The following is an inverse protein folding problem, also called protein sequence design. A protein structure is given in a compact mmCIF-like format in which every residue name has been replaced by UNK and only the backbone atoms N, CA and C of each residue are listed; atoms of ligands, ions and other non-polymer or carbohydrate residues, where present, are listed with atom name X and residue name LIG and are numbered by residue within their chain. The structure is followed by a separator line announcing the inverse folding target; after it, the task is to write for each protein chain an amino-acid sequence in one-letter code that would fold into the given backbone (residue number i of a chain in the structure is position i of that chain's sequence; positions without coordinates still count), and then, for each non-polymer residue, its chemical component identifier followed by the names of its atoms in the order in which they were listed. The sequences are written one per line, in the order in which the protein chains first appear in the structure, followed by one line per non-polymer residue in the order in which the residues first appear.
data_IF_312660087683
#
_entry.id   IF_312660087683
#
_cell.length_a   1.000
_cell.length_b   1.000
_cell.length_c   1.000
_cell.angle_alpha   90.00
_cell.angle_beta   90.00
_cell.angle_gamma   90.00
#
_symmetry.space_group_name_H-M   'P 1'
#
loop_
_entity.id
_entity.type
_entity.pdbx_description
1 polymer ?
#
# COMPACT_ATOMS: atom_id res chain seq x y z
N UNK A 1 33.25 -8.22 5.66
CA UNK A 1 33.60 -10.37 5.34
C UNK A 1 32.28 -10.83 4.36
N UNK A 2 32.20 -10.85 3.16
CA UNK A 2 31.16 -11.30 2.37
C UNK A 2 30.48 -12.68 2.69
N UNK A 3 29.66 -12.94 2.77
CA UNK A 3 29.18 -14.51 3.20
C UNK A 3 29.06 -15.89 2.20
N UNK A 4 29.75 -16.78 2.34
CA UNK A 4 29.61 -17.85 1.27
C UNK A 4 28.70 -18.24 1.04
N UNK A 5 28.18 -18.32 -0.13
CA UNK A 5 26.92 -18.57 -0.82
C UNK A 5 26.32 -17.71 -1.37
N UNK A 6 25.64 -16.01 -1.15
CA UNK A 6 24.60 -15.28 -1.45
C UNK A 6 25.12 -15.55 -3.07
N UNK A 7 23.69 -16.33 -3.64
CA UNK A 7 23.99 -15.44 -5.30
C UNK A 7 24.00 -14.20 -5.89
N UNK A 8 24.63 -13.69 -6.66
CA UNK A 8 24.33 -11.92 -7.15
C UNK A 8 23.43 -12.20 -7.80
N UNK A 9 22.70 -11.07 -7.19
CA UNK A 9 21.37 -10.54 -8.35
C UNK A 9 21.65 -9.92 -9.22
N UNK A 10 21.54 -10.03 -10.30
CA UNK A 10 21.58 -9.23 -11.37
C UNK A 10 21.38 -7.52 -11.57
N UNK A 11 22.22 -7.20 -12.12
CA UNK A 11 22.04 -5.52 -12.28
C UNK A 11 20.91 -4.78 -12.44
N UNK A 12 20.18 -5.55 -13.72
CA UNK A 12 18.73 -5.26 -14.35
C UNK A 12 17.63 -5.03 -13.39
N UNK A 13 18.09 -5.71 -12.19
CA UNK A 13 17.04 -5.97 -10.97
C UNK A 13 16.65 -4.73 -9.89
N UNK A 14 17.67 -4.10 -9.79
CA UNK A 14 17.84 -3.06 -8.88
C UNK A 14 19.21 -2.41 -9.45
N UNK A 15 19.02 -1.36 -9.06
CA UNK A 15 20.43 -0.24 -9.31
C UNK A 15 21.09 0.03 -8.00
N UNK A 16 20.81 -0.13 -6.70
CA UNK A 16 20.77 -0.33 -5.32
C UNK A 16 21.91 -1.56 -5.18
N UNK A 17 23.11 -1.04 -4.81
CA UNK A 17 24.53 -2.18 -4.39
C UNK A 17 23.49 -3.14 -2.94
N UNK A 18 22.90 -2.14 -2.26
CA UNK A 18 22.49 -2.51 -0.80
C UNK A 18 21.39 -3.43 -1.27
N UNK A 19 20.67 -3.08 -2.12
CA UNK A 19 19.05 -3.64 -2.19
C UNK A 19 19.02 -5.15 -2.72
N UNK A 20 20.35 -5.12 -3.71
CA UNK A 20 20.37 -6.41 -4.40
C UNK A 20 21.40 -7.40 -3.40
N UNK A 21 22.05 -6.93 -2.03
CA UNK A 21 22.77 -7.54 -1.45
C UNK A 21 21.90 -8.17 -0.61
N UNK A 22 20.44 -7.67 0.41
CA UNK A 22 19.56 -7.71 1.13
C UNK A 22 18.97 -8.78 0.15
N UNK A 23 17.95 -8.76 -0.94
CA UNK A 23 17.52 -9.44 -1.66
C UNK A 23 18.21 -10.82 -2.10
N UNK A 24 19.57 -11.04 -2.30
CA UNK A 24 19.71 -12.07 -2.55
C UNK A 24 19.92 -13.32 -1.34
N UNK A 25 19.22 -13.02 0.09
CA UNK A 25 18.87 -14.02 1.14
C UNK A 25 17.79 -13.48 1.35
N UNK A 26 16.43 -13.29 0.61
CA UNK A 26 15.23 -12.95 1.10
C UNK A 26 14.73 -14.01 0.00
N UNK A 27 13.82 -14.51 1.34
CA UNK A 27 13.07 -16.15 0.87
C UNK A 27 11.55 -15.62 -0.31
N UNK A 28 11.04 -14.41 0.06
CA UNK A 28 10.14 -13.96 -1.34
C UNK A 28 11.08 -13.74 -2.58
N UNK A 29 11.70 -12.74 -2.55
CA UNK A 29 12.45 -12.81 -3.85
C UNK A 29 12.97 -14.23 -4.23
N UNK A 30 13.86 -14.80 -3.29
CA UNK A 30 14.20 -15.94 -4.39
C UNK A 30 13.44 -16.90 -4.80
N UNK A 31 12.40 -17.26 -3.86
CA UNK A 31 11.06 -18.01 -4.52
C UNK A 31 10.36 -17.57 -5.69
N UNK A 32 10.26 -16.42 -6.12
CA UNK A 32 9.68 -15.98 -7.27
C UNK A 32 10.45 -15.84 -8.41
N UNK A 33 11.93 -15.50 -8.13
CA UNK A 33 12.95 -15.28 -8.92
C UNK A 33 13.49 -17.05 -9.71
N UNK A 34 13.49 -17.71 -8.31
CA UNK A 34 13.47 -19.31 -9.22
C UNK A 34 12.16 -19.74 -9.86
N UNK A 35 10.96 -19.32 -9.24
CA UNK A 35 9.69 -19.45 -10.13
C UNK A 35 9.70 -19.31 -12.16
N UNK A 36 10.67 -17.60 -11.69
CA UNK A 36 10.56 -17.17 -13.18
C UNK A 36 11.55 -17.60 -14.00
N UNK A 37 12.70 -18.10 -13.57
CA UNK A 37 13.68 -18.82 -14.09
C UNK A 37 13.57 -19.89 -14.76
N UNK A 38 12.16 -20.82 -13.88
CA UNK A 38 12.04 -22.23 -14.61
C UNK A 38 11.00 -22.04 -16.05
N UNK A 39 10.38 -21.21 -16.31
CA UNK A 39 9.46 -20.62 -17.59
C UNK A 39 10.10 -19.44 -18.05
N UNK A 40 10.90 -18.42 -17.53
CA UNK A 40 11.24 -17.69 -18.63
C UNK A 40 12.41 -17.75 -19.70
N UNK A 41 12.93 -18.70 -19.48
CA UNK A 41 14.13 -18.52 -20.53
C UNK A 41 14.77 -17.44 -20.82
N UNK A 42 14.82 -16.83 -21.95
CA UNK A 42 15.84 -15.89 -22.21
C UNK A 42 14.55 -14.32 -22.10
N UNK A 43 13.70 -14.40 -21.90
CA UNK A 43 12.88 -13.57 -21.66
C UNK A 43 12.21 -13.20 -19.60
N UNK A 44 13.16 -13.12 -19.36
CA UNK A 44 13.28 -12.96 -17.88
C UNK A 44 13.66 -11.57 -17.98
N UNK A 45 14.55 -10.66 -18.21
CA UNK A 45 14.90 -9.29 -18.16
C UNK A 45 13.81 -9.07 -18.85
N UNK A 46 12.90 -8.94 -20.03
CA UNK A 46 12.22 -8.16 -20.69
C UNK A 46 11.03 -8.25 -19.60
N UNK A 47 10.49 -9.46 -19.08
CA UNK A 47 9.62 -9.48 -18.11
C UNK A 47 9.78 -8.39 -17.10
N UNK A 48 11.02 -8.50 -16.47
CA UNK A 48 11.31 -7.68 -15.05
C UNK A 48 10.83 -6.45 -15.64
N UNK A 49 11.43 -5.77 -17.02
CA UNK A 49 11.59 -4.57 -17.30
C UNK A 49 10.17 -3.98 -17.87
N UNK A 50 9.58 -4.59 -18.56
CA UNK A 50 8.27 -4.23 -19.11
C UNK A 50 6.92 -4.08 -18.14
N UNK A 51 7.14 -5.28 -16.89
CA UNK A 51 6.04 -5.21 -15.97
C UNK A 51 6.65 -4.25 -14.49
N UNK A 52 5.21 -3.88 -13.94
CA UNK A 52 4.92 -3.30 -12.76
C UNK A 52 3.76 -3.95 -12.28
N UNK A 53 4.08 -4.47 -10.74
CA UNK A 53 2.68 -4.44 -9.56
C UNK A 53 2.27 -3.50 -8.79
N UNK A 54 0.90 -3.06 -9.32
CA UNK A 54 0.13 -1.98 -8.83
C UNK A 54 -0.80 -2.61 -7.59
N UNK A 55 -0.85 -2.62 -6.24
CA UNK A 55 -1.61 -3.01 -5.38
C UNK A 55 -2.53 -1.89 -4.70
N UNK A 56 -3.76 -1.62 -4.93
CA UNK A 56 -4.91 -1.03 -4.56
C UNK A 56 -5.54 -1.28 -3.41
N UNK A 57 -5.42 -0.68 -2.10
CA UNK A 57 -5.36 -0.77 -0.91
C UNK A 57 -6.76 -0.72 -0.39
N UNK A 58 -6.97 -1.30 1.22
CA UNK A 58 -8.47 -0.98 1.39
C UNK A 58 -8.78 0.51 1.70
N UNK A 59 -8.17 1.38 1.75
CA UNK A 59 -8.55 2.49 1.79
C UNK A 59 -9.29 3.27 0.03
N UNK A 60 -8.47 2.54 -0.90
CA UNK A 60 -9.38 2.80 -2.38
C UNK A 60 -10.47 1.91 -2.78
N UNK A 61 -10.45 1.60 -1.83
CA UNK A 61 -12.03 0.08 -1.88
C UNK A 61 -13.17 1.00 -1.16
N UNK A 62 -12.90 1.53 0.15
CA UNK A 62 -13.97 2.17 1.12
C UNK A 62 -14.34 3.55 0.32
N UNK A 63 -13.35 4.17 -0.29
CA UNK A 63 -13.37 5.16 -0.53
C UNK A 63 -13.69 5.31 -2.12
N UNK A 64 -14.48 4.49 -2.41
CA UNK A 64 -14.62 4.28 -3.59
C UNK A 64 -13.52 4.90 -5.28
N UNK A 65 -13.04 4.74 -4.66
CA UNK A 65 -11.32 4.86 -5.80
C UNK A 65 -11.13 3.85 -6.99
N UNK A 66 -11.50 2.64 -6.94
CA UNK A 66 -10.49 1.43 -7.53
C UNK A 66 -10.93 1.78 -9.06
N UNK A 67 -12.33 2.27 -9.55
CA UNK A 67 -12.51 2.48 -10.89
C UNK A 67 -11.36 3.79 -11.36
N UNK A 68 -11.81 4.78 -10.68
CA UNK A 68 -10.62 6.01 -10.65
C UNK A 68 -9.67 5.61 -10.86
N UNK A 69 -8.48 4.81 -10.25
CA UNK A 69 -7.74 4.36 -10.23
C UNK A 69 -7.25 3.50 -11.79
N UNK A 70 -7.92 2.78 -12.02
CA UNK A 70 -8.03 1.90 -12.93
C UNK A 70 -8.09 2.61 -14.55
N UNK A 71 -8.80 3.71 -14.21
CA UNK A 71 -8.76 4.74 -15.16
C UNK A 71 -7.67 5.27 -15.58
N UNK A 72 -7.32 5.88 -14.47
CA UNK A 72 -5.80 6.45 -14.54
C UNK A 72 -4.81 5.88 -15.11
N UNK A 73 -4.74 4.76 -14.79
CA UNK A 73 -3.23 3.79 -15.38
C UNK A 73 -3.98 3.42 -16.91
N UNK A 74 -4.95 3.25 -17.50
CA UNK A 74 -5.42 3.18 -18.88
C UNK A 74 -4.86 4.50 -19.44
N UNK A 75 -5.07 5.68 -18.75
CA UNK A 75 -4.96 7.04 -19.87
C UNK A 75 -3.21 6.88 -19.57
N UNK A 76 -2.51 6.82 -18.35
CA UNK A 76 -1.47 7.02 -18.38
C UNK A 76 -0.48 5.97 -19.43
N UNK A 77 -0.91 4.97 -19.63
CA UNK A 77 -0.73 4.34 -21.18
C UNK A 77 -0.52 2.78 -20.56
N UNK A 78 -0.72 2.58 -19.38
CA UNK A 78 -0.27 1.10 -18.62
C UNK A 78 -1.27 -0.03 -19.60
N UNK A 79 -1.20 -0.85 -19.53
CA UNK A 79 -2.10 -1.86 -19.65
C UNK A 79 -2.58 -2.99 -19.04
N UNK A 80 -3.37 -3.52 -18.45
CA UNK A 80 -3.70 -4.58 -17.51
C UNK A 80 -3.56 -5.97 -17.84
N UNK A 81 -2.62 -6.81 -17.50
CA UNK A 81 -1.94 -7.82 -18.23
C UNK A 81 -2.76 -9.03 -16.94
N UNK A 82 -2.82 -8.90 -15.96
CA UNK A 82 -3.68 -9.30 -14.89
C UNK A 82 -4.04 -9.11 -13.76
N UNK A 83 -5.31 -9.36 -13.04
CA UNK A 83 -5.86 -8.67 -11.96
C UNK A 83 -6.43 -10.14 -10.67
N UNK A 84 -6.08 -9.79 -9.57
CA UNK A 84 -6.54 -10.75 -8.50
C UNK A 84 -7.03 -9.62 -7.54
N UNK A 85 -8.35 -10.41 -6.20
CA UNK A 85 -8.15 -10.25 -5.05
C UNK A 85 -7.38 -10.44 -4.25
N UNK A 86 -6.70 -9.87 -3.68
CA UNK A 86 -5.72 -10.23 -2.31
C UNK A 86 -6.28 -9.89 -0.51
N UNK A 87 -6.48 -11.45 0.03
CA UNK A 87 -6.35 -10.34 1.32
C UNK A 87 -4.74 -10.70 2.04
N UNK A 88 -4.41 -9.43 2.97
CA UNK A 88 -3.07 -9.21 3.29
C UNK A 88 -3.48 -9.68 4.69
N UNK A 89 -2.88 -10.40 6.15
CA UNK A 89 -2.93 -10.44 7.14
C UNK A 89 -1.50 -9.86 7.47
N UNK A 90 -1.93 -9.57 9.03
CA UNK A 90 -0.66 -9.22 9.92
C UNK A 90 0.67 -9.59 9.49
N UNK A 91 1.15 -10.70 8.57
CA UNK A 91 2.16 -11.48 8.66
C UNK A 91 2.52 -10.56 7.02
N UNK A 92 1.55 -11.04 5.78
CA UNK A 92 2.16 -10.38 4.89
C UNK A 92 2.26 -8.99 4.56
N UNK A 93 1.71 -8.20 5.97
CA UNK A 93 2.22 -6.92 6.50
C UNK A 93 3.41 -6.30 6.58
N UNK A 94 3.71 -7.27 7.30
CA UNK A 94 5.21 -7.12 7.82
C UNK A 94 6.46 -7.77 6.72
N UNK A 95 5.73 -9.20 5.93
CA UNK A 95 6.54 -9.40 4.42
C UNK A 95 6.63 -8.01 3.36
N UNK A 96 5.31 -7.28 3.42
CA UNK A 96 5.78 -6.24 2.21
C UNK A 96 6.71 -5.42 2.67
N UNK A 97 6.32 -4.95 3.94
CA UNK A 97 7.16 -3.55 4.36
C UNK A 97 7.96 -3.85 5.14
N UNK A 98 8.83 -5.08 4.97
CA UNK A 98 9.81 -5.70 6.07
C UNK A 98 10.85 -4.87 6.16
N UNK A 99 11.38 -3.91 4.56
CA UNK A 99 12.39 -3.47 5.35
C UNK A 99 12.12 -1.54 5.42
N UNK A 100 10.90 -1.49 5.12
CA UNK A 100 10.80 0.03 5.51
C UNK A 100 10.16 -0.02 7.20
N UNK A 101 9.37 -0.60 7.59
CA UNK A 101 8.73 -1.15 9.01
C UNK A 101 9.91 -0.91 10.18
N UNK A 102 11.23 -1.20 10.02
CA UNK A 102 12.38 -1.14 10.48
C UNK A 102 12.45 0.24 11.31
N UNK A 103 12.34 1.21 10.04
CA UNK A 103 12.28 2.78 11.10
C UNK A 103 11.20 3.35 11.64
N UNK A 104 9.71 1.89 11.04
CA UNK A 104 8.69 2.87 11.95
C UNK A 104 8.04 2.63 13.04
N UNK A 105 7.57 3.62 13.53
CA UNK A 105 7.03 3.24 15.73
C UNK A 105 6.23 2.25 15.34
N UNK A 106 5.99 1.84 16.61
CA UNK A 106 5.18 1.09 17.26
C UNK A 106 3.75 1.29 16.53
N UNK A 107 2.92 2.39 16.36
CA UNK A 107 1.99 2.86 16.45
C UNK A 107 1.61 2.84 14.52
N UNK A 108 2.86 2.71 14.07
CA UNK A 108 2.79 2.87 12.40
C UNK A 108 2.69 1.66 12.14
N UNK A 109 3.04 0.45 13.05
CA UNK A 109 2.86 -0.89 12.89
C UNK A 109 1.81 -1.30 12.92
N UNK A 110 1.08 -1.32 14.50
CA UNK A 110 -0.10 -1.13 14.65
C UNK A 110 -1.72 -0.42 13.46
N UNK A 111 -1.04 0.37 13.07
CA UNK A 111 -1.78 1.38 12.00
C UNK A 111 -1.80 0.45 11.07
N UNK A 112 -0.45 -0.04 10.33
CA UNK A 112 -0.84 -0.71 9.56
C UNK A 112 -1.51 -2.05 9.14
N UNK A 113 -1.43 -2.87 10.47
CA UNK A 113 -2.25 -3.89 10.51
C UNK A 113 -3.40 -3.31 10.28
N UNK A 114 -4.05 -2.73 11.68
CA UNK A 114 -5.53 -2.54 11.24
C UNK A 114 -5.99 -2.12 10.22
N UNK A 115 -5.95 -1.20 9.54
CA UNK A 115 -5.59 -0.75 8.13
C UNK A 115 -6.13 -1.71 7.11
N UNK A 116 -4.40 -2.55 6.91
CA UNK A 116 -4.27 -3.43 5.54
C UNK A 116 -5.13 -4.30 5.39
N UNK A 117 -5.10 -4.81 6.61
CA UNK A 117 -6.31 -6.28 7.11
C UNK A 117 -7.59 -5.98 7.06
N UNK A 118 -8.18 -4.85 6.65
CA UNK A 118 -9.71 -3.96 6.95
C UNK A 118 -10.78 -4.75 5.57
N UNK A 119 -10.19 -4.63 4.53
CA UNK A 119 -10.85 -5.55 3.69
C UNK A 119 -9.48 -6.60 2.48
N UNK A 120 -10.32 -6.98 1.65
CA UNK A 120 -9.62 -7.16 0.44
C UNK A 120 -8.99 -6.42 -0.28
N UNK A 121 -7.94 -6.04 -0.61
CA UNK A 121 -7.10 -5.46 -1.83
C UNK A 121 -7.28 -6.11 -3.31
N UNK A 122 -7.27 -5.02 -4.27
CA UNK A 122 -7.56 -5.19 -5.26
C UNK A 122 -5.19 -5.18 -5.97
N UNK A 123 -5.30 -6.47 -6.73
CA UNK A 123 -3.88 -6.62 -6.97
C UNK A 123 -3.99 -6.46 -8.72
N UNK A 124 -2.51 -5.62 -9.29
CA UNK A 124 -2.60 -5.84 -10.44
C UNK A 124 -1.42 -6.13 -11.06
N UNK A 125 -1.14 -6.73 -12.32
CA UNK A 125 0.09 -6.58 -12.97
C UNK A 125 0.06 -5.63 -14.17
N UNK A 126 0.42 -4.45 -14.29
CA UNK A 126 0.65 -4.11 -15.53
C UNK A 126 2.11 -4.11 -16.61
N UNK A 127 1.70 -3.97 -17.82
CA UNK A 127 2.37 -4.01 -18.88
C UNK A 127 2.88 -2.58 -19.31
N UNK A 128 4.16 -1.69 -19.59
CA UNK A 128 4.57 -0.63 -20.40
C UNK A 128 5.46 -1.07 -21.00
N UNK A 129 5.44 -1.87 -22.28
CA UNK A 129 6.59 -2.37 -22.95
C UNK A 129 7.31 -1.28 -23.75
N UNK A 130 8.70 -1.47 -24.32
CA UNK A 130 9.14 -0.31 -25.27
C UNK A 130 9.63 1.34 -24.58
N UNK A 131 9.69 0.84 -23.29
CA UNK A 131 10.39 2.49 -22.72
C UNK A 131 12.04 1.77 -22.48
N UNK A 132 12.80 3.40 -21.89
CA UNK A 132 13.73 3.09 -21.85
C UNK A 132 14.10 2.80 -20.42
N UNK A 133 12.94 3.12 -19.62
CA UNK A 133 13.16 2.89 -18.12
C UNK A 133 12.04 1.36 -17.95
N UNK A 134 12.75 0.85 -16.54
CA UNK A 134 11.77 -0.41 -16.43
C UNK A 134 10.36 0.19 -16.13
N UNK A 135 9.45 -0.62 -15.81
CA UNK A 135 8.22 0.03 -16.27
C UNK A 135 7.82 -0.01 -14.42
N UNK A 136 8.26 -0.76 -13.21
CA UNK A 136 7.97 -0.45 -12.06
C UNK A 136 8.83 0.62 -11.51
N UNK A 137 9.69 1.36 -12.39
CA UNK A 137 10.31 2.27 -11.74
C UNK A 137 9.87 3.84 -12.38
N UNK A 138 9.02 3.54 -13.78
CA UNK A 138 8.05 4.69 -14.33
C UNK A 138 6.59 4.29 -13.52
N UNK A 139 5.91 3.48 -12.62
CA UNK A 139 5.08 3.60 -12.23
C UNK A 139 5.31 3.95 -10.58
N UNK A 140 6.30 3.82 -10.20
CA UNK A 140 7.01 4.49 -8.79
C UNK A 140 6.61 5.99 -8.38
N UNK A 141 7.38 6.64 -9.68
CA UNK A 141 7.21 7.70 -9.90
C UNK A 141 6.22 8.25 -10.40
N UNK A 142 5.48 7.90 -11.44
CA UNK A 142 4.14 8.50 -11.75
C UNK A 142 3.27 7.90 -10.64
N UNK A 143 2.91 6.94 -9.79
CA UNK A 143 2.28 7.00 -8.33
C UNK A 143 2.47 8.63 -7.48
N UNK A 144 3.54 8.88 -7.20
CA UNK A 144 3.91 9.89 -6.85
C UNK A 144 4.16 9.49 -4.94
N UNK A 145 4.77 10.59 -4.60
CA UNK A 145 5.04 10.26 -2.55
C UNK A 145 4.14 9.61 -2.27
N UNK A 146 4.29 9.19 -1.30
CA UNK A 146 3.43 8.77 -0.29
C UNK A 146 2.48 9.53 0.77
N UNK A 147 3.47 10.78 1.03
CA UNK A 147 2.92 11.99 1.92
C UNK A 147 1.87 13.15 0.60
N UNK A 148 0.96 13.35 0.56
CA UNK A 148 -0.17 13.88 0.16
C UNK A 148 0.65 15.59 -0.56
N UNK A 149 0.95 16.25 0.37
CA UNK A 149 1.35 17.57 0.44
C UNK A 149 2.62 17.46 -0.50
N UNK A 150 3.06 16.53 -0.59
CA UNK A 150 4.11 16.25 -1.69
C UNK A 150 3.95 16.30 -2.91
N UNK A 151 2.78 15.40 -3.30
CA UNK A 151 2.65 14.84 -5.00
C UNK A 151 2.13 16.06 -5.58
N UNK A 152 2.06 16.14 -7.00
CA UNK A 152 1.77 16.98 -8.38
C UNK A 152 0.63 16.22 -8.65
N UNK A 153 -0.21 17.25 -9.92
CA UNK A 153 -0.76 17.30 -10.89
C UNK A 153 -0.13 16.32 -11.53
N UNK A 154 -1.46 15.49 -12.19
CA UNK A 154 -0.82 14.52 -13.20
C UNK A 154 -0.07 13.02 -12.62
N UNK A 155 0.11 12.98 -11.25
CA UNK A 155 0.50 11.95 -10.43
C UNK A 155 -0.91 11.15 -9.55
N UNK A 156 -0.62 9.69 -9.95
CA UNK A 156 -1.97 8.84 -8.96
C UNK A 156 -2.01 9.63 -8.25
N UNK A 157 -1.37 9.46 -7.17
CA UNK A 157 -1.94 10.02 -6.02
C UNK A 157 -2.49 11.20 -5.42
N UNK A 158 -1.90 12.20 -6.64
CA UNK A 158 -2.68 13.93 -6.13
C UNK A 158 -4.20 13.31 -7.56
N UNK A 159 -4.16 12.85 -8.28
CA UNK A 159 -5.26 12.90 -8.89
C UNK A 159 -6.64 12.55 -8.86
N UNK A 160 -6.61 11.28 -7.90
CA UNK A 160 -7.58 10.27 -7.23
C UNK A 160 -7.78 11.04 -5.82
N UNK A 161 -6.94 11.65 -5.33
CA UNK A 161 -7.14 12.72 -4.02
C UNK A 161 -6.80 11.61 -2.94
N UNK A 162 -5.74 11.38 -2.37
CA UNK A 162 -5.09 10.66 -1.20
C UNK A 162 -5.10 11.39 -0.11
N UNK A 163 -5.30 10.39 0.95
CA UNK A 163 -5.81 11.47 2.78
C UNK A 163 -4.73 11.50 3.24
N UNK A 164 -3.83 10.95 3.62
CA UNK A 164 -2.67 10.78 4.23
C UNK A 164 -1.27 10.23 3.74
N UNK A 165 -0.16 10.71 4.51
CA UNK A 165 1.04 9.17 4.44
C UNK A 165 0.61 7.52 4.49
N UNK A 166 -0.68 7.30 5.16
CA UNK A 166 -0.82 5.93 5.34
C UNK A 166 -1.92 5.64 4.53
N UNK A 167 -3.29 6.08 4.34
CA UNK A 167 -4.29 6.24 3.64
C UNK A 167 -3.82 6.96 2.05
N UNK A 168 -2.93 6.58 1.26
CA UNK A 168 -2.55 7.16 -0.04
C UNK A 168 -3.23 5.99 -1.53
N UNK A 169 -4.15 5.23 -1.14
CA UNK A 169 -5.02 4.92 -1.88
C UNK A 169 -4.24 2.99 -2.70
N UNK A 170 -2.80 3.53 -2.54
CA UNK A 170 -1.97 2.47 -3.49
C UNK A 170 -0.54 2.17 -3.32
N UNK A 171 0.26 0.75 -3.35
CA UNK A 171 1.17 0.62 -3.14
C UNK A 171 1.43 0.09 -4.51
N UNK A 172 2.89 0.34 -4.93
CA UNK A 172 3.42 -0.33 -6.34
C UNK A 172 5.15 -0.93 -5.51
N UNK A 173 5.56 -1.69 -6.67
CA UNK A 173 7.23 -2.31 -6.41
C UNK A 173 7.85 -1.27 -7.22
N UNK A 174 8.72 -0.55 -6.23
CA UNK A 174 9.82 0.32 -6.67
C UNK A 174 10.44 -0.08 -7.88
N UNK A 175 11.06 -0.85 -7.80
CA UNK A 175 12.43 -1.64 -8.74
C UNK A 175 11.70 -3.18 -9.38
N UNK A 176 12.26 -3.62 -10.38
CA UNK A 176 11.87 -4.82 -10.79
C UNK A 176 12.35 -6.15 -9.69
N UNK A 177 13.34 -6.11 -8.80
CA UNK A 177 13.60 -6.67 -7.59
C UNK A 177 12.17 -6.83 -6.68
N UNK A 178 11.66 -5.60 -6.71
CA UNK A 178 10.99 -5.61 -5.52
C UNK A 178 9.63 -6.23 -6.42
N UNK A 179 9.00 -5.91 -7.44
CA UNK A 179 7.76 -6.79 -8.37
C UNK A 179 8.17 -8.33 -8.18
N UNK A 180 9.12 -8.77 -7.89
CA UNK A 180 9.40 -10.01 -8.03
C UNK A 180 9.18 -10.29 -6.45
N UNK A 181 10.16 -9.67 -5.49
CA UNK A 181 9.46 -10.07 -3.93
C UNK A 181 8.29 -9.76 -3.95
N UNK A 182 7.38 -9.37 -4.05
CA UNK A 182 6.03 -8.59 -3.58
C UNK A 182 5.03 -9.36 -4.71
N UNK A 183 4.85 -10.01 -5.58
CA UNK A 183 4.48 -11.53 -6.41
C UNK A 183 4.31 -12.24 -5.17
N UNK A 184 5.82 -12.49 -4.69
CA UNK A 184 5.47 -13.77 -3.75
C UNK A 184 5.16 -13.89 -2.24
N UNK A 185 5.23 -12.57 -1.44
CA UNK A 185 4.40 -12.26 -0.44
C UNK A 185 2.81 -12.23 -1.22
N UNK A 186 2.42 -11.72 -1.85
CA UNK A 186 0.99 -11.58 -1.97
C UNK A 186 0.13 -12.81 -2.96
N UNK A 187 0.90 -13.66 -3.39
CA UNK A 187 0.51 -14.70 -4.13
C UNK A 187 1.28 -16.18 -4.13
N UNK A 188 0.74 -17.31 -3.57
CA UNK A 188 1.09 -18.54 -3.78
C UNK A 188 1.79 -18.97 -5.23
N UNK A 189 2.62 -19.90 -4.62
CA UNK A 189 3.49 -20.84 -6.12
C UNK A 189 2.64 -20.67 -7.13
N UNK A 190 1.69 -21.24 -7.34
CA UNK A 190 0.95 -21.73 -8.33
C UNK A 190 0.18 -20.42 -9.55
N UNK A 191 -0.14 -19.75 -8.53
CA UNK A 191 -0.57 -18.45 -8.99
C UNK A 191 0.72 -17.64 -10.08
N UNK A 192 1.76 -17.00 -9.26
CA UNK A 192 2.76 -17.19 -9.68
C UNK A 192 3.48 -17.64 -11.10
N UNK A 193 3.56 -18.88 -10.93
CA UNK A 193 3.96 -19.81 -12.37
C UNK A 193 2.94 -19.71 -13.10
N UNK A 194 1.25 -19.81 -12.55
CA UNK A 194 0.90 -19.51 -13.72
C UNK A 194 0.61 -17.80 -14.31
N UNK A 195 0.83 -17.21 -13.86
CA UNK A 195 1.22 -15.82 -14.39
C UNK A 195 2.34 -15.62 -15.10
N UNK A 196 3.41 -16.09 -14.76
CA UNK A 196 4.36 -16.07 -15.42
C UNK A 196 4.56 -16.78 -16.59
N UNK A 197 4.23 -17.82 -16.40
CA UNK A 197 3.37 -18.41 -17.99
C UNK A 197 2.94 -18.00 -19.01
N UNK A 198 1.31 -17.39 -18.36
CA UNK A 198 1.32 -16.08 -19.19
C UNK A 198 1.43 -15.10 -20.28
N UNK A 199 1.83 -14.31 -18.96
CA UNK A 199 2.69 -13.59 -20.05
C UNK A 199 4.17 -14.17 -20.75
N UNK A 200 4.80 -15.25 -20.30
CA UNK A 200 6.18 -15.30 -21.16
C UNK A 200 5.83 -16.27 -21.98
N UNK A 201 4.48 -16.77 -22.32
CA UNK A 201 4.11 -17.29 -23.66
C UNK A 201 4.54 -16.23 -24.58
N UNK A 202 5.31 -16.76 -25.87
CA UNK A 202 5.80 -16.41 -26.74
C UNK A 202 4.55 -15.74 -27.75
N UNK A 203 5.50 -14.92 -28.95
CA UNK A 203 3.86 -14.31 -29.83
C UNK A 203 2.81 -14.29 -30.46
N UNK A 204 2.79 -15.45 -30.05
CA UNK A 204 1.48 -16.72 -31.00
C UNK A 204 0.07 -16.54 -30.69
N UNK A 205 0.17 -15.04 -29.64
CA UNK A 205 -1.13 -14.90 -29.05
C UNK A 205 -1.48 -14.21 -28.70
N UNK A 206 -2.67 -13.37 -28.60
CA UNK A 206 -2.85 -12.15 -28.21
C UNK A 206 -2.30 -11.65 -26.67
N UNK A 207 -2.11 -10.66 -26.61
CA UNK A 207 -1.48 -10.13 -25.31
C UNK A 207 -2.16 -10.66 -24.02
N UNK A 208 -2.15 -10.85 -23.21
CA UNK A 208 -2.51 -11.30 -22.13
C UNK A 208 -3.69 -9.79 -21.48
N UNK A 209 -4.98 -9.91 -21.48
CA UNK A 209 -5.58 -8.36 -21.55
C UNK A 209 -6.67 -8.73 -19.99
N UNK A 210 -6.13 -8.08 -19.43
CA UNK A 210 -6.95 -8.32 -17.29
C UNK A 210 -7.91 -7.02 -17.52
N UNK A 211 -7.93 -6.06 -18.39
CA UNK A 211 -8.66 -5.10 -18.10
C UNK A 211 -10.71 -5.27 -17.60
N UNK A 212 -10.91 -6.21 -18.48
CA UNK A 212 -11.99 -6.44 -17.83
C UNK A 212 -12.00 -7.24 -16.79
N UNK A 213 -11.40 -7.90 -16.67
CA UNK A 213 -11.58 -8.42 -15.23
C UNK A 213 -11.04 -7.70 -13.98
N UNK A 214 -10.54 -6.82 -13.99
CA UNK A 214 -9.67 -5.82 -13.08
C UNK A 214 -10.87 -5.04 -12.75
N UNK A 215 -11.95 -4.43 -13.88
CA UNK A 215 -13.31 -3.73 -13.82
C UNK A 215 -14.25 -4.36 -12.70
N UNK A 216 -14.09 -5.61 -12.99
CA UNK A 216 -15.23 -6.67 -12.35
C UNK A 216 -14.96 -6.18 -10.86
N UNK A 217 -13.43 -6.85 -10.92
CA UNK A 217 -12.72 -7.15 -9.45
C UNK A 217 -13.18 -5.89 -9.18
N UNK A 218 -12.86 -4.49 -9.32
CA UNK A 218 -12.98 -3.50 -8.72
C UNK A 218 -14.76 -3.18 -8.21
N UNK A 219 -15.83 -3.57 -8.75
CA UNK A 219 -16.86 -3.17 -9.02
C UNK A 219 -17.74 -4.51 -7.60
N UNK A 220 -16.70 -5.13 -7.80
CA UNK A 220 -17.98 -6.49 -6.78
C UNK A 220 -16.62 -6.20 -5.67
N UNK A 221 -15.55 -5.68 -5.60
CA UNK A 221 -14.65 -4.99 -3.77
C UNK A 221 -15.46 -3.79 -3.35
N UNK A 222 -16.13 -2.80 -4.32
CA UNK A 222 -17.07 -2.05 -3.95
C UNK A 222 -18.41 -2.22 -3.63
N UNK A 223 -19.00 -3.46 -4.17
CA UNK A 223 -20.24 -3.81 -3.93
C UNK A 223 -20.27 -4.47 -2.63
N UNK A 224 -18.91 -4.98 -2.07
CA UNK A 224 -19.11 -5.96 -1.17
C UNK A 224 -19.08 -5.28 0.65
N UNK A 225 -17.97 -3.85 0.32
CA UNK A 225 -17.57 -3.52 1.05
C UNK A 225 -18.81 -1.99 1.69
N UNK A 226 -18.78 -1.52 2.58
CA UNK A 226 -19.26 0.11 2.68
C UNK A 226 -18.56 1.21 2.47
N UNK A 227 -19.53 2.30 2.04
CA UNK A 227 -18.90 3.34 1.76
C UNK A 227 -18.22 3.74 2.70
N UNK A 228 -16.73 4.43 3.29
CA UNK A 228 -16.49 5.37 4.38
C UNK A 228 -15.92 6.22 4.06
N UNK A 229 -16.28 7.33 4.69
CA UNK A 229 -15.57 9.09 4.75
C UNK A 229 -14.26 8.82 5.59
N UNK A 230 -12.82 9.22 4.97
CA UNK A 230 -11.77 8.87 6.16
C UNK A 230 -11.03 10.04 6.13
N UNK A 231 -12.03 11.03 6.06
CA UNK A 231 -11.37 12.75 6.59
C UNK A 231 -11.38 12.87 8.22
N UNK A 232 -10.77 13.36 8.91
CA UNK A 232 -10.05 13.34 10.33
C UNK A 232 -11.43 14.03 10.92
N UNK A 233 -11.67 15.42 10.25
CA UNK A 233 -12.71 15.99 11.05
C UNK A 233 -13.87 15.68 10.85
N UNK A 234 -14.58 14.69 10.13
CA UNK A 234 -15.70 14.36 10.38
C UNK A 234 -15.96 12.88 10.83
N UNK A 235 -14.79 11.94 11.20
CA UNK A 235 -14.56 11.61 12.29
C UNK A 235 -14.61 11.97 13.48
N UNK A 236 -13.97 12.85 14.18
CA UNK A 236 -13.97 13.62 15.23
C UNK A 236 -15.57 14.09 15.54
N UNK A 237 -16.20 14.69 14.62
CA UNK A 237 -17.70 15.45 15.22
C UNK A 237 -18.79 14.11 15.02
N UNK A 238 -18.50 13.24 14.47
CA UNK A 238 -19.51 11.88 14.65
C UNK A 238 -19.06 11.75 16.06
N UNK A 239 -17.95 11.46 16.60
CA UNK A 239 -17.78 11.12 17.79
C UNK A 239 -17.78 12.09 19.44
N UNK A 240 -17.70 12.97 18.51
CA UNK A 240 -18.16 14.46 19.33
C UNK A 240 -19.78 14.14 19.56
N UNK A 241 -20.63 14.54 18.73
CA UNK A 241 -22.21 14.57 19.03
C UNK A 241 -22.23 13.06 19.65
N UNK A 242 -21.81 11.82 19.44
CA UNK A 242 -22.20 10.78 20.38
C UNK A 242 -22.13 10.86 21.67
N UNK A 243 -20.22 11.66 22.23
CA UNK A 243 -20.19 12.03 23.49
C UNK A 243 -20.98 12.68 24.41
N UNK A 244 -21.51 13.54 23.65
CA UNK A 244 -22.02 14.77 23.96
C UNK A 244 -23.62 15.14 24.25
N UNK A 245 -23.97 14.22 23.88
CA UNK A 245 -25.55 13.29 23.48
C UNK A 245 -25.55 12.28 24.98
N UNK A 246 -24.65 11.48 25.27
CA UNK A 246 -24.20 10.93 26.37
C UNK A 246 -24.27 11.59 27.58
N UNK A 247 -23.11 12.53 27.65
CA UNK A 247 -22.99 13.95 28.72
C UNK A 247 -24.16 14.28 29.21
N UNK A 248 -25.05 14.69 28.12
CA UNK A 248 -26.73 15.43 28.77
C UNK A 248 -27.42 14.41 28.99
N UNK A 249 -27.17 12.95 28.75
CA UNK A 249 -27.96 12.10 28.98
C UNK A 249 -27.76 11.07 30.86
N UNK A 250 -26.43 11.73 31.47
CA UNK A 250 -26.44 11.68 32.63
C UNK A 250 -25.06 9.89 32.66
N UNK A 251 -24.29 10.13 31.50
CA UNK A 251 -23.13 9.62 31.69
C UNK A 251 -22.17 10.51 31.77
N UNK A 252 -21.39 10.51 32.78
CA UNK A 252 -19.69 10.47 33.10
C UNK A 252 -18.87 11.77 32.53
N UNK A 253 -18.29 11.68 33.50
CA UNK A 253 -16.89 12.24 33.60
C UNK A 253 -16.20 12.08 32.11
N UNK A 254 -15.96 10.74 31.90
CA UNK A 254 -15.43 10.53 30.47
C UNK A 254 -15.95 10.91 29.32
N UNK A 255 -16.96 11.13 29.00
CA UNK A 255 -17.89 11.51 27.93
C UNK A 255 -17.55 12.65 27.51
N UNK A 256 -17.30 13.70 28.80
CA UNK A 256 -16.74 15.03 28.91
C UNK A 256 -15.14 15.16 28.84
N UNK A 257 -14.31 14.36 28.83
CA UNK A 257 -13.10 14.12 28.92
C UNK A 257 -12.89 13.89 27.33
N UNK A 258 -13.99 13.03 26.97
CA UNK A 258 -13.85 12.48 25.30
C UNK A 258 -13.81 13.56 24.44
N UNK A 259 -15.12 14.61 24.45
CA UNK A 259 -14.91 15.99 23.97
C UNK A 259 -14.01 16.43 24.22
N UNK A 260 -13.38 17.16 25.53
CA UNK A 260 -11.88 18.03 25.90
C UNK A 260 -11.03 17.49 24.75
N UNK A 261 -10.67 15.81 25.04
CA UNK A 261 -9.69 15.61 23.90
C UNK A 261 -9.85 15.79 22.54
N UNK A 262 -10.79 15.39 22.11
CA UNK A 262 -11.37 15.94 20.71
C UNK A 262 -10.79 17.68 20.24
N UNK A 263 -11.42 18.17 21.28
CA UNK A 263 -11.22 19.55 20.86
C UNK A 263 -9.37 20.36 21.05
N UNK A 264 -8.96 19.31 21.97
CA UNK A 264 -7.40 19.60 22.22
C UNK A 264 -6.50 19.12 20.51
N UNK A 265 -7.41 17.72 19.83
CA UNK A 265 -7.27 17.29 18.58
C UNK A 265 -7.26 18.43 17.19
N UNK A 266 -8.31 19.08 17.63
CA UNK A 266 -8.77 19.96 16.49
C UNK A 266 -7.92 21.21 16.41
N UNK A 267 -7.57 21.70 17.43
CA UNK A 267 -6.49 22.57 18.09
C UNK A 267 -4.98 22.48 17.70
N UNK A 268 -4.96 21.11 17.31
CA UNK A 268 -3.44 20.61 17.09
C UNK A 268 -2.37 20.18 18.52
N UNK A 269 -3.12 20.44 19.53
CA UNK A 269 -2.66 20.67 20.95
C UNK A 269 -2.77 19.08 21.69
N UNK A 270 -3.13 18.04 20.61
CA UNK A 270 -2.65 16.71 20.92
C UNK A 270 -3.04 15.56 19.66
N UNK A 271 -2.50 14.70 19.87
CA UNK A 271 -2.25 13.54 18.79
C UNK A 271 -2.51 11.81 19.62
N UNK A 272 -3.00 11.97 20.67
CA UNK A 272 -3.32 10.59 21.47
C UNK A 272 -4.83 9.88 20.77
N UNK A 273 -4.94 9.38 19.74
CA UNK A 273 -5.62 8.43 19.18
C UNK A 273 -6.17 7.72 20.73
N UNK A 274 -4.96 6.99 20.76
CA UNK A 274 -5.43 6.07 21.99
C UNK A 274 -6.04 6.58 23.02
N UNK A 275 -6.00 7.65 23.49
CA UNK A 275 -7.10 8.27 24.49
C UNK A 275 -8.09 8.30 23.66
N UNK A 276 -8.60 8.86 22.60
CA UNK A 276 -10.03 8.81 22.39
C UNK A 276 -10.88 7.87 22.23
N UNK A 277 -9.96 6.65 21.93
CA UNK A 277 -10.44 5.01 21.54
C UNK A 277 -10.85 4.31 23.16
N UNK A 278 -9.75 5.05 23.94
CA UNK A 278 -10.08 4.72 25.80
C UNK A 278 -11.57 5.53 26.05
N UNK A 279 -11.41 6.67 26.02
CA UNK A 279 -12.33 7.59 26.57
C UNK A 279 -13.76 7.40 25.85
N UNK A 280 -13.52 7.13 24.72
CA UNK A 280 -15.15 6.56 23.81
C UNK A 280 -15.74 5.09 24.38
N UNK A 281 -14.72 4.32 24.37
CA UNK A 281 -15.06 2.43 25.42
C UNK A 281 -15.84 2.92 26.61
N UNK A 282 -15.05 4.12 27.37
CA UNK A 282 -15.26 4.10 28.58
C UNK A 282 -16.57 4.84 29.35
N UNK A 283 -16.90 5.74 27.98
CA UNK A 283 -17.86 6.88 27.64
C UNK A 283 -19.41 5.59 27.28
N UNK A 284 -18.82 4.47 26.75
CA UNK A 284 -19.95 3.27 25.78
C UNK A 284 -20.25 4.44 24.16
N UNK A 285 -19.84 5.34 23.70
CA UNK A 285 -19.35 5.85 22.81
C UNK A 285 -19.20 4.41 21.81
N UNK A 286 -19.86 4.37 20.70
CA UNK A 286 -19.11 3.21 20.00
C UNK A 286 -18.10 3.30 18.86
N UNK A 287 -17.02 2.74 18.86
CA UNK A 287 -16.00 3.63 17.69
C UNK A 287 -15.58 2.46 16.92
N UNK A 288 -16.46 2.49 15.54
CA UNK A 288 -16.15 1.53 14.45
C UNK A 288 -14.84 1.10 13.80
N UNK A 289 -14.38 0.00 13.18
CA UNK A 289 -13.06 -0.59 13.05
C UNK A 289 -12.58 0.60 11.90
N UNK A 290 -13.25 1.68 11.10
CA UNK A 290 -12.85 2.73 10.42
C UNK A 290 -12.96 3.83 10.92
N UNK A 291 -13.31 4.23 12.04
CA UNK A 291 -13.04 5.56 12.59
C UNK A 291 -11.66 5.25 13.62
N UNK A 292 -11.36 4.02 14.03
CA UNK A 292 -10.08 3.88 14.62
C UNK A 292 -8.51 4.02 13.77
N UNK A 293 -8.94 3.61 12.57
CA UNK A 293 -8.21 3.49 11.07
C UNK A 293 -7.82 4.98 10.48
N UNK A 294 -8.93 5.87 10.60
CA UNK A 294 -8.57 7.43 10.48
C UNK A 294 -8.05 8.11 11.76
N UNK A 295 -8.32 7.80 13.06
CA UNK A 295 -7.89 8.42 14.16
C UNK A 295 -6.29 8.05 13.82
N UNK A 296 -5.88 6.53 13.94
CA UNK A 296 -4.71 5.91 14.03
C UNK A 296 -3.73 7.00 13.16
N UNK A 297 -3.94 6.37 11.93
CA UNK A 297 -3.44 7.03 10.41
C UNK A 297 -3.51 8.45 10.38
N UNK A 298 -4.50 9.10 11.03
CA UNK A 298 -3.83 10.69 11.39
C UNK A 298 -3.10 11.67 12.00
N UNK A 299 -2.97 11.00 12.76
CA UNK A 299 -2.41 10.72 14.15
C UNK A 299 -1.57 10.59 14.92
N UNK A 300 -1.03 9.48 14.36
CA UNK A 300 0.57 8.91 14.58
C UNK A 300 1.17 9.96 14.57
N UNK A 301 2.71 9.33 14.83
CA UNK A 301 4.17 9.56 14.89
C UNK A 301 4.52 8.42 13.94
N UNK A 302 5.00 8.32 12.53
CA UNK A 302 4.91 7.64 11.44
C UNK A 302 6.39 6.79 11.93
N UNK A 303 7.53 7.69 12.65
CA UNK A 303 8.63 7.26 12.83
C UNK A 303 9.39 7.23 14.12
N UNK A 304 10.88 6.12 14.32
CA UNK A 304 11.19 6.19 15.60
C UNK A 304 11.98 7.25 15.37
N UNK A 305 12.39 8.34 16.28
CA UNK A 305 13.21 9.41 16.32
C UNK A 305 15.00 9.00 16.24
N UNK A 306 15.77 9.38 14.86
CA UNK A 306 16.81 8.70 14.64
C UNK A 306 16.93 7.68 13.90
N UNK A 307 15.87 6.90 13.82
CA UNK A 307 16.10 5.69 12.67
C UNK A 307 15.92 6.35 11.42
N UNK A 308 16.60 5.08 10.74
CA UNK A 308 17.01 5.03 9.34
C UNK A 308 16.31 3.80 8.26
N UNK A 309 15.79 3.59 7.63
CA UNK A 309 15.13 3.06 7.02
C UNK A 309 16.52 1.58 6.11
N UNK A 310 16.23 0.44 6.19
CA UNK A 310 17.47 -0.28 5.75
C UNK A 310 17.01 0.09 4.15
N UNK A 311 16.17 0.10 3.62
CA UNK A 311 16.27 0.95 2.39
C UNK A 311 15.70 2.49 1.87
N UNK A 312 16.14 3.00 1.24
CA UNK A 312 15.42 4.40 1.08
C UNK A 312 14.19 4.07 0.01
N UNK A 313 13.08 4.55 0.68
CA UNK A 313 11.66 4.72 -0.67
C UNK A 313 12.38 5.13 -1.51
N UNK A 314 11.89 4.75 -2.40
CA UNK A 314 12.04 5.30 -3.86
C UNK A 314 11.98 7.22 -3.91
N UNK A 315 10.97 7.19 -3.10
CA UNK A 315 10.46 8.93 -2.96
C UNK A 315 11.28 9.81 -2.08
N UNK A 316 12.33 9.33 -1.26
CA UNK A 316 13.08 10.07 -0.92
C UNK A 316 14.51 10.61 -1.71
N UNK A 317 14.82 10.15 -2.58
CA UNK A 317 16.00 10.53 -3.72
C UNK A 317 15.96 11.28 -3.97
N UNK A 318 14.36 12.15 -4.04
CA UNK A 318 15.10 13.11 -4.36
C UNK A 318 15.00 14.43 -3.08
N UNK A 319 16.70 14.81 -2.67
CA UNK A 319 17.30 15.36 -1.47
C UNK A 319 16.65 17.01 -2.02
N UNK A 320 15.90 17.37 -1.11
CA UNK A 320 16.14 19.03 -0.75
C UNK A 320 17.23 19.62 -1.06
N UNK A 321 16.88 21.10 -2.77
CA UNK A 321 18.19 21.58 -2.85
C UNK A 321 19.27 22.18 -1.20
#
# INVERSE_FOLDING_TARGET
MATPGAQQIPAFLSTLPEKRSLYAVDTYFRESFEDLLAVGGGRIEEFCHDHALLLLKPDAVVSRRLGPVLRWVLAYGFSIVWAATVTIDRHGVRALWQYGLNAASRDRRDAADLYVTACECLLLLLALPGRPEPASLVLSTAKGPADPVRCRPGQLRYDVGSFNYQLNLVHAADEPADLLRELAVLCNHETRAGLYRRTLRGSAGPAPDGRSEAFALADRLEAATPQVDLELDRTLGELADVAEARRRGGSGTSAGELVSLIERIRARCSRDWRAVVRLAESSGVPVSRWQRIVLATHLLDPYVPGATSLLPDSSTTAADP
#
